data_IF_366075126648
#
_entry.id   IF_366075126648
#
_cell.length_a   1.000
_cell.length_b   1.000
_cell.length_c   1.000
_cell.angle_alpha   90.00
_cell.angle_beta   90.00
_cell.angle_gamma   90.00
#
_symmetry.space_group_name_H-M   'P 1'
#
loop_
_entity.id
_entity.type
_entity.pdbx_description
1 polymer ?
#
# COMPACT_ATOMS: atom_id res chain seq x y z
N UNK A 1 -27.29 6.15 -22.94
CA UNK A 1 -27.01 5.55 -23.72
C UNK A 1 -27.42 4.49 -24.63
N UNK A 2 -27.32 3.97 -26.04
CA UNK A 2 -28.51 3.45 -26.90
C UNK A 2 -28.35 1.92 -26.25
N UNK A 3 -29.76 1.49 -25.17
CA UNK A 3 -29.95 0.08 -25.28
C UNK A 3 -29.77 -0.62 -26.43
N UNK A 4 -29.77 -0.72 -27.50
CA UNK A 4 -29.24 -1.35 -28.53
C UNK A 4 -28.37 -1.64 -29.01
N UNK A 5 -27.16 -0.96 -28.99
CA UNK A 5 -25.88 -1.24 -29.02
C UNK A 5 -25.30 -2.03 -28.02
N UNK A 6 -25.92 -2.00 -26.85
CA UNK A 6 -25.88 -2.80 -25.86
C UNK A 6 -25.88 -4.82 -25.71
N UNK A 7 -27.45 -4.81 -26.17
CA UNK A 7 -28.07 -5.99 -26.35
C UNK A 7 -27.50 -6.56 -27.65
N UNK A 8 -27.53 -5.70 -28.90
CA UNK A 8 -26.39 -6.09 -30.07
C UNK A 8 -24.84 -6.87 -29.76
N UNK A 9 -24.15 -5.88 -28.98
CA UNK A 9 -22.88 -6.30 -28.63
C UNK A 9 -22.18 -6.99 -27.87
N UNK A 10 -23.60 -7.79 -26.84
CA UNK A 10 -22.77 -8.17 -25.45
C UNK A 10 -21.74 -9.19 -25.53
N UNK A 11 -21.72 -9.62 -26.77
CA UNK A 11 -20.70 -10.87 -26.53
C UNK A 11 -19.61 -10.42 -26.74
N UNK A 12 -19.64 -9.35 -27.42
CA UNK A 12 -18.00 -8.47 -27.38
C UNK A 12 -17.93 -7.70 -26.12
N UNK A 13 -18.74 -7.23 -25.19
CA UNK A 13 -18.34 -6.39 -24.08
C UNK A 13 -18.13 -7.80 -22.83
N UNK A 14 -18.49 -8.54 -22.89
CA UNK A 14 -18.31 -9.81 -21.96
C UNK A 14 -17.35 -10.31 -21.56
N UNK A 15 -16.04 -10.84 -22.87
CA UNK A 15 -14.67 -11.06 -23.08
C UNK A 15 -13.80 -9.94 -22.53
N UNK A 16 -14.62 -8.57 -23.21
CA UNK A 16 -13.43 -7.47 -22.50
C UNK A 16 -13.79 -6.99 -21.08
N UNK A 17 -15.06 -6.89 -20.90
CA UNK A 17 -15.18 -6.69 -19.12
C UNK A 17 -14.57 -7.87 -18.77
N UNK A 18 -14.22 -9.07 -18.64
CA UNK A 18 -13.36 -10.72 -18.07
C UNK A 18 -12.05 -9.77 -18.38
N UNK A 19 -11.01 -8.92 -19.10
CA UNK A 19 -9.87 -8.71 -19.35
C UNK A 19 -9.69 -7.58 -18.39
N UNK A 20 -9.92 -6.39 -18.83
CA UNK A 20 -10.49 -4.68 -18.53
C UNK A 20 -10.98 -4.82 -16.83
N UNK A 21 -11.82 -5.21 -16.40
CA UNK A 21 -11.93 -5.52 -14.93
C UNK A 21 -10.95 -5.56 -14.25
N UNK A 22 -9.92 -6.82 -14.22
CA UNK A 22 -8.96 -7.50 -13.42
C UNK A 22 -7.86 -6.37 -13.84
N UNK A 23 -7.95 -6.21 -14.96
CA UNK A 23 -6.74 -4.79 -15.63
C UNK A 23 -6.97 -3.69 -14.51
N UNK A 24 -8.17 -3.08 -14.18
CA UNK A 24 -8.40 -2.12 -13.40
C UNK A 24 -8.26 -2.67 -11.97
N UNK A 25 -8.41 -3.06 -11.27
CA UNK A 25 -8.33 -3.67 -10.09
C UNK A 25 -6.70 -3.88 -9.98
N UNK A 26 -6.25 -3.99 -11.05
CA UNK A 26 -4.40 -3.94 -10.40
C UNK A 26 -4.04 -2.71 -10.90
N UNK A 27 -4.36 -1.90 -11.87
CA UNK A 27 -4.43 -0.08 -11.99
C UNK A 27 -4.59 0.82 -10.74
N UNK A 28 -5.68 -0.42 -9.94
CA UNK A 28 -5.77 0.69 -9.49
C UNK A 28 -5.19 0.02 -8.05
N UNK A 29 -4.71 -0.73 -7.51
CA UNK A 29 -3.87 -1.28 -6.57
C UNK A 29 -2.69 -0.42 -6.84
N UNK A 30 -1.96 -0.88 -7.96
CA UNK A 30 -0.58 0.32 -7.99
C UNK A 30 -0.60 1.59 -7.55
N UNK A 31 -1.84 2.27 -8.31
CA UNK A 31 -2.05 3.68 -8.14
C UNK A 31 -2.38 3.74 -6.36
N UNK A 32 -3.37 3.24 -6.09
CA UNK A 32 -3.94 3.67 -4.92
C UNK A 32 -2.73 3.32 -3.44
N UNK A 33 -2.14 1.64 -3.53
CA UNK A 33 -1.05 1.09 -2.61
C UNK A 33 0.06 1.33 -2.88
N UNK A 34 0.89 2.26 -3.91
CA UNK A 34 1.96 2.37 -4.18
C UNK A 34 3.03 1.09 -4.71
N UNK A 35 1.65 -0.43 -4.92
CA UNK A 35 2.10 -1.96 -5.40
C UNK A 35 2.83 -1.65 -6.75
N UNK A 36 4.12 -2.49 -6.67
CA UNK A 36 4.36 -3.03 -7.89
C UNK A 36 3.48 -3.96 -8.50
N UNK A 37 3.84 -4.27 -9.87
CA UNK A 37 2.70 -4.99 -10.55
C UNK A 37 2.79 -6.86 -10.13
N UNK A 38 3.78 -7.21 -9.92
CA UNK A 38 3.76 -8.12 -8.88
C UNK A 38 2.46 -8.70 -7.42
N UNK A 39 2.57 -8.01 -6.88
CA UNK A 39 2.26 -7.03 -5.46
C UNK A 39 0.95 -6.60 -5.85
N UNK A 40 0.52 -5.80 -7.03
CA UNK A 40 -0.76 -6.17 -7.34
C UNK A 40 -1.55 -6.62 -7.74
N UNK A 41 -0.71 -8.24 -8.55
CA UNK A 41 -1.52 -9.33 -8.84
C UNK A 41 -2.08 -9.92 -7.19
N UNK A 42 -1.05 -10.06 -6.26
CA UNK A 42 -0.95 -10.71 -4.83
C UNK A 42 -2.28 -10.08 -4.66
N UNK A 43 -2.43 -8.91 -4.27
CA UNK A 43 -3.44 -7.61 -3.50
C UNK A 43 -4.81 -8.76 -4.52
N UNK A 44 -4.49 -8.32 -5.45
CA UNK A 44 -6.27 -8.55 -6.27
C UNK A 44 -6.52 -10.09 -6.00
N UNK A 45 -5.77 -11.15 -5.93
CA UNK A 45 -6.35 -12.20 -5.94
C UNK A 45 -6.52 -12.62 -4.81
N UNK A 46 -6.08 -12.00 -3.25
CA UNK A 46 -6.83 -12.66 -1.93
C UNK A 46 -7.59 -11.12 -0.97
N UNK A 47 -7.92 -10.60 -2.38
CA UNK A 47 -9.07 -9.45 -2.17
C UNK A 47 -10.17 -10.20 -1.48
N UNK A 48 -10.54 -9.62 -0.40
CA UNK A 48 -11.68 -10.24 0.92
C UNK A 48 -11.27 -10.87 1.60
N UNK A 49 -9.68 -11.48 1.81
CA UNK A 49 -9.12 -12.34 3.17
C UNK A 49 -8.07 -11.15 3.73
N UNK A 50 -8.15 -10.52 3.17
CA UNK A 50 -7.57 -9.35 3.54
C UNK A 50 -7.61 -8.39 4.56
N UNK A 51 -6.82 -7.88 6.10
CA UNK A 51 -6.88 -7.04 6.98
C UNK A 51 -6.39 -6.67 7.21
N UNK A 52 -5.99 -5.10 7.64
CA UNK A 52 -4.73 -4.43 8.05
C UNK A 52 -5.24 -3.60 9.24
N UNK A 53 -4.69 -3.33 10.30
CA UNK A 53 -4.31 -2.93 10.84
C UNK A 53 -3.55 -1.28 11.01
N UNK A 54 -4.12 -0.10 11.01
CA UNK A 54 -3.11 1.36 10.58
C UNK A 54 -2.92 2.17 12.01
N UNK A 55 -1.84 2.66 12.17
CA UNK A 55 -1.43 3.84 13.12
C UNK A 55 -2.62 4.50 13.50
N UNK A 56 -2.77 5.06 14.26
CA UNK A 56 -3.50 6.53 14.36
C UNK A 56 -3.72 7.57 13.68
N UNK A 57 -3.94 8.49 12.78
CA UNK A 57 -3.69 9.21 11.89
C UNK A 57 -3.14 9.21 11.04
N UNK A 58 -2.99 7.72 10.35
CA UNK A 58 -2.38 7.26 9.66
C UNK A 58 -3.29 7.34 7.87
N UNK A 59 -2.62 7.46 6.92
CA UNK A 59 -3.60 7.28 5.84
C UNK A 59 -2.55 7.49 4.20
N UNK A 60 -3.11 6.56 3.27
CA UNK A 60 -2.22 6.20 2.00
C UNK A 60 -1.76 7.46 1.14
N UNK A 61 -2.28 8.53 1.19
CA UNK A 61 -2.16 9.82 0.63
C UNK A 61 -0.97 10.48 1.10
N UNK A 62 -1.00 10.58 2.70
CA UNK A 62 0.35 10.98 3.34
C UNK A 62 1.05 10.14 3.27
N UNK A 63 0.82 8.88 3.69
CA UNK A 63 2.47 7.68 3.17
C UNK A 63 3.04 8.09 1.82
N UNK A 64 2.33 7.99 0.94
CA UNK A 64 2.68 8.44 -0.39
C UNK A 64 3.38 10.19 -0.30
N UNK A 65 3.02 10.67 0.15
CA UNK A 65 3.68 12.37 0.30
C UNK A 65 5.16 12.17 1.31
N UNK A 66 5.74 11.03 2.32
CA UNK A 66 6.91 10.69 2.49
C UNK A 66 7.75 10.18 1.40
N UNK A 67 8.67 11.04 1.11
CA UNK A 67 10.27 11.02 0.39
C UNK A 67 11.50 10.64 1.09
N UNK A 68 12.27 9.91 0.60
CA UNK A 68 13.76 9.63 1.14
C UNK A 68 14.23 10.45 1.41
N UNK A 69 15.23 11.27 2.52
CA UNK A 69 15.72 12.22 2.93
C UNK A 69 14.71 13.30 3.79
N UNK A 70 13.87 12.93 4.21
CA UNK A 70 12.84 13.57 4.66
C UNK A 70 13.62 13.28 6.44
N UNK A 71 13.39 14.26 7.14
CA UNK A 71 13.68 13.62 8.68
C UNK A 71 12.44 13.12 9.39
N UNK A 72 12.95 12.20 10.15
CA UNK A 72 11.71 11.46 11.16
C UNK A 72 10.78 12.43 11.50
N UNK A 73 11.15 13.95 12.61
CA UNK A 73 10.29 14.58 12.73
C UNK A 73 9.21 15.44 11.94
N UNK A 74 9.97 15.25 10.85
CA UNK A 74 8.62 15.68 9.09
C UNK A 74 7.71 14.53 8.91
N UNK A 75 8.52 12.92 8.90
CA UNK A 75 7.49 11.81 8.73
C UNK A 75 6.75 12.39 10.19
N UNK A 76 6.91 11.76 11.03
CA UNK A 76 6.11 11.97 12.59
C UNK A 76 4.56 13.17 12.17
N UNK A 77 5.35 14.62 11.81
CA UNK A 77 4.11 15.37 12.09
C UNK A 77 3.17 14.93 10.59
N UNK A 78 3.69 14.32 9.38
CA UNK A 78 3.09 14.11 8.46
C UNK A 78 2.27 12.49 8.71
N UNK A 79 2.66 11.40 9.36
CA UNK A 79 2.18 10.44 9.38
C UNK A 79 1.56 10.04 10.79
N UNK A 80 1.56 11.05 11.48
CA UNK A 80 1.33 10.48 13.43
C UNK A 80 2.50 8.96 13.95
N UNK A 81 1.90 8.97 14.94
CA UNK A 81 2.74 7.46 15.60
C UNK A 81 2.42 6.29 14.89
N UNK A 82 4.20 6.11 14.73
CA UNK A 82 3.96 4.21 14.04
C UNK A 82 3.64 3.19 15.42
N UNK A 83 2.77 2.62 14.43
CA UNK A 83 2.33 1.06 15.64
C UNK A 83 3.29 0.34 16.48
N UNK A 84 4.40 0.25 15.47
CA UNK A 84 5.99 -0.02 16.17
C UNK A 84 6.89 0.32 15.83
N UNK A 85 7.85 0.31 16.75
CA UNK A 85 9.56 1.20 16.39
C UNK A 85 10.55 -0.05 16.44
N UNK A 86 11.47 0.03 15.80
CA UNK A 86 12.65 -1.28 16.70
C UNK A 86 13.36 -0.21 17.54
N UNK A 87 12.78 -0.14 19.06
CA UNK A 87 13.66 0.76 19.80
C UNK A 87 14.65 -0.61 20.47
N UNK A 88 16.26 0.10 20.24
CA UNK A 88 16.65 1.10 20.52
C UNK A 88 17.40 1.97 19.47
N UNK A 89 17.24 1.23 18.39
CA UNK A 89 17.91 1.33 17.01
C UNK A 89 17.17 2.66 16.15
N UNK A 90 15.65 2.40 16.44
CA UNK A 90 14.97 3.41 15.70
C UNK A 90 14.84 3.58 14.31
N UNK A 91 15.37 2.60 13.29
CA UNK A 91 15.61 2.14 12.01
C UNK A 91 14.34 1.94 11.20
N UNK A 92 13.31 1.27 11.63
CA UNK A 92 12.25 0.80 11.20
C UNK A 92 10.84 1.09 12.15
N UNK A 93 9.90 2.06 11.36
CA UNK A 93 8.65 2.56 12.00
C UNK A 93 7.36 2.03 10.89
N UNK A 94 7.03 1.08 11.20
CA UNK A 94 6.02 0.35 11.13
C UNK A 94 4.37 1.02 11.20
N UNK A 95 3.89 1.40 10.13
CA UNK A 95 2.50 2.04 10.21
C UNK A 95 0.79 1.19 10.16
N UNK A 96 1.35 -0.15 9.54
CA UNK A 96 0.60 -1.30 9.36
C UNK A 96 0.55 -2.28 10.60
N UNK A 97 -0.25 -3.37 10.51
CA UNK A 97 0.31 -4.63 11.01
C UNK A 97 -1.17 -5.47 10.55
N UNK A 98 -0.81 -6.50 11.07
CA UNK A 98 -2.02 -7.95 10.09
C UNK A 98 -3.16 -7.03 11.25
N UNK A 99 -4.10 -7.57 10.79
CA UNK A 99 -5.29 -7.43 12.01
C UNK A 99 -5.22 -9.09 12.70
N UNK A 100 -5.82 -9.51 13.78
CA UNK A 100 -5.87 -10.34 14.48
C UNK A 100 -6.87 -11.92 13.47
N UNK A 101 -5.72 -12.48 13.12
CA UNK A 101 -6.40 -14.40 12.18
C UNK A 101 -5.98 -14.26 10.86
N UNK A 102 -5.50 -12.65 10.42
CA UNK A 102 -5.43 -12.84 9.05
C UNK A 102 -3.77 -12.73 8.36
N UNK A 103 -3.67 -13.71 7.80
CA UNK A 103 -2.28 -14.02 7.16
C UNK A 103 -1.86 -12.51 5.75
N UNK A 104 -2.98 -12.33 5.35
CA UNK A 104 -3.19 -11.21 4.09
C UNK A 104 -3.07 -9.52 4.76
N UNK A 105 -2.10 -8.72 4.38
CA UNK A 105 -1.98 -7.48 4.63
C UNK A 105 -1.19 -5.97 4.50
N UNK A 106 -1.40 -4.89 4.44
CA UNK A 106 -0.82 -3.90 3.09
C UNK A 106 -0.18 -3.43 4.34
N UNK A 107 1.23 -3.85 3.76
CA UNK A 107 2.84 -3.25 4.53
C UNK A 107 3.33 -2.65 4.48
N UNK A 108 3.67 -1.01 4.77
CA UNK A 108 3.52 0.57 5.03
C UNK A 108 4.58 0.64 6.42
N UNK A 109 6.09 0.32 5.37
CA UNK A 109 6.87 0.47 6.70
C UNK A 109 7.86 1.94 6.47
N UNK A 110 8.03 2.88 6.97
CA UNK A 110 9.49 3.33 6.79
C UNK A 110 10.49 2.96 7.41
N UNK A 111 11.43 2.73 6.91
CA UNK A 111 13.19 2.65 6.72
C UNK A 111 13.76 4.13 7.42
N UNK A 112 14.52 4.30 8.30
CA UNK A 112 15.25 5.27 8.55
C UNK A 112 16.78 5.13 8.94
N UNK A 113 17.29 5.85 8.22
CA UNK A 113 18.90 5.92 8.48
C UNK A 113 19.54 7.19 9.02
N UNK A 114 21.01 7.28 9.82
CA UNK A 114 21.58 8.22 10.41
C UNK A 114 22.35 8.67 9.52
N UNK A 115 21.85 10.20 9.18
CA UNK A 115 22.83 10.90 8.53
C UNK A 115 24.43 10.81 8.84
N UNK A 116 25.29 11.70 8.51
CA UNK A 116 26.43 12.16 8.63
C UNK A 116 26.28 13.27 10.30
N UNK A 117 25.46 13.78 10.41
CA UNK A 117 24.56 14.67 11.74
C UNK A 117 24.29 13.61 12.94
N UNK A 118 23.79 12.79 12.32
CA UNK A 118 23.13 12.19 13.72
C UNK A 118 21.32 12.06 13.09
N UNK A 119 21.25 12.50 12.16
CA UNK A 119 19.98 12.57 12.36
C UNK A 119 19.13 12.00 11.55
N UNK A 120 18.37 11.38 11.66
CA UNK A 120 17.48 9.78 11.46
C UNK A 120 16.78 10.63 10.28
N UNK A 121 17.01 9.99 9.21
CA UNK A 121 16.09 10.58 7.77
C UNK A 121 15.60 9.14 6.94
N UNK A 122 14.72 9.53 6.07
CA UNK A 122 14.22 8.87 5.50
C UNK A 122 15.01 7.84 4.70
N UNK A 123 15.20 6.57 4.64
CA UNK A 123 16.54 5.94 3.34
C UNK A 123 15.57 5.17 2.71
N UNK A 124 14.47 4.60 2.54
CA UNK A 124 12.86 3.87 1.95
C UNK A 124 12.06 3.71 2.83
N UNK A 125 11.12 4.00 1.82
CA UNK A 125 9.65 3.73 1.62
C UNK A 125 9.33 2.43 1.48
N UNK A 126 8.18 1.24 2.33
CA UNK A 126 8.18 0.21 1.98
C UNK A 126 6.66 0.20 1.60
N UNK A 127 6.03 -0.58 0.65
CA UNK A 127 4.68 -0.58 0.51
C UNK A 127 4.64 -1.63 -0.66
N UNK A 128 3.82 -2.71 0.20
CA UNK A 128 3.66 -4.32 0.40
C UNK A 128 2.82 -5.02 0.47
N UNK A 129 2.79 -6.06 -0.36
CA UNK A 129 1.29 -6.53 0.06
C UNK A 129 1.77 -7.73 0.74
N UNK A 130 1.39 -8.13 1.83
CA UNK A 130 2.59 -9.19 2.41
C UNK A 130 1.64 -10.61 2.10
N UNK A 131 2.54 -11.44 1.91
CA UNK A 131 2.15 -12.84 2.16
C UNK A 131 2.65 -13.73 2.45
N UNK A 132 2.09 -14.74 3.83
CA UNK A 132 2.87 -15.62 4.20
C UNK A 132 3.73 -16.41 3.08
N UNK A 133 4.87 -16.84 3.42
CA UNK A 133 5.78 -17.76 2.76
C UNK A 133 5.09 -19.25 2.26
#
# INVERSE_FOLDING_TARGET
MNTDFLKKNWYLLTPAALVLVPLLMIAFCMVNYGYDFTESIKAVRHVGSTSTRYGQGFSERKFKMVRVGMDGKAVYNTLKTPMERNVPEDTEWRYSLPSSGTEYYHERIIIMEQDKNGIPRVKERISRFHTPD
#
